data_IF_380910594205
#
_entry.id   IF_380910594205
#
_cell.length_a   1.000
_cell.length_b   1.000
_cell.length_c   1.000
_cell.angle_alpha   90.00
_cell.angle_beta   90.00
_cell.angle_gamma   90.00
#
_symmetry.space_group_name_H-M   'P 1'
#
loop_
_entity.id
_entity.type
_entity.pdbx_description
1 polymer ?
#
# COMPACT_ATOMS: atom_id res chain seq x y z
N UNK A 1 -2.11 -0.53 3.43
CA UNK A 1 -0.70 -1.03 3.45
C UNK A 1 -0.07 0.20 4.62
N UNK A 2 0.85 -0.10 5.58
CA UNK A 2 1.09 0.75 6.15
C UNK A 2 2.46 1.44 6.23
N UNK A 3 2.77 2.29 5.36
CA UNK A 3 4.48 2.72 6.02
C UNK A 3 4.42 3.50 7.15
N UNK A 4 5.37 4.39 7.25
CA UNK A 4 6.16 5.58 8.13
C UNK A 4 4.51 6.58 8.68
N UNK A 5 3.54 7.09 7.88
CA UNK A 5 2.79 8.10 7.78
C UNK A 5 1.32 7.48 8.45
N UNK A 6 1.06 6.06 7.98
CA UNK A 6 0.29 4.87 8.55
C UNK A 6 0.69 4.84 10.37
N UNK A 7 1.61 4.10 10.24
CA UNK A 7 2.09 4.09 11.82
C UNK A 7 2.26 5.29 12.73
N UNK A 8 2.79 6.04 12.13
CA UNK A 8 2.92 7.53 13.15
C UNK A 8 1.57 7.94 13.34
N UNK A 9 0.45 8.03 12.37
CA UNK A 9 -0.82 8.35 12.70
C UNK A 9 -1.50 7.53 13.37
N UNK A 10 -0.86 6.34 13.58
CA UNK A 10 -1.90 5.29 14.72
C UNK A 10 -0.86 5.48 16.34
N UNK A 11 0.26 5.71 16.10
CA UNK A 11 0.43 5.96 17.76
C UNK A 11 0.13 7.47 17.97
N UNK A 12 -0.22 8.36 17.21
CA UNK A 12 -0.85 9.58 17.65
C UNK A 12 -2.65 9.49 18.35
N UNK A 13 -3.04 8.55 17.43
CA UNK A 13 -4.78 8.12 18.38
C UNK A 13 -4.27 6.82 19.89
N UNK A 14 -3.52 6.34 19.53
CA UNK A 14 -3.07 6.07 21.48
C UNK A 14 -2.71 7.10 21.85
N UNK A 15 -2.24 8.38 21.91
CA UNK A 15 -2.00 9.58 22.68
C UNK A 15 -3.11 9.56 23.73
N UNK A 16 -4.61 9.40 23.35
CA UNK A 16 -5.37 9.85 24.31
C UNK A 16 -5.59 8.70 25.28
N UNK A 17 -5.09 7.88 25.09
CA UNK A 17 -4.75 6.40 25.92
C UNK A 17 -3.80 6.69 27.24
N UNK A 18 -2.79 7.46 27.03
CA UNK A 18 -1.64 7.49 27.91
C UNK A 18 -2.12 8.10 29.32
N UNK A 19 -1.71 7.15 30.07
CA UNK A 19 -2.09 7.94 31.66
C UNK A 19 -3.13 6.58 31.88
N UNK A 20 -4.12 5.96 31.13
CA UNK A 20 -4.86 4.95 31.42
C UNK A 20 -4.16 3.46 32.19
N UNK A 21 -4.49 2.57 32.96
CA UNK A 21 -4.11 1.31 33.18
C UNK A 21 -5.24 0.16 32.05
N UNK A 22 -4.24 -0.65 32.20
CA UNK A 22 -4.76 -1.66 31.12
C UNK A 22 -5.63 -2.58 32.08
N UNK A 23 -7.08 -2.48 31.69
CA UNK A 23 -7.54 -3.57 32.60
C UNK A 23 -8.22 -5.31 31.84
N UNK A 24 -8.18 -5.23 30.95
CA UNK A 24 -8.35 -6.61 30.26
C UNK A 24 -7.69 -6.43 28.76
N UNK A 25 -7.54 -7.60 28.08
CA UNK A 25 -7.07 -8.08 26.74
C UNK A 25 -7.84 -9.41 26.30
N UNK A 26 -8.15 -8.59 25.49
CA UNK A 26 -8.77 -10.03 24.66
C UNK A 26 -7.64 -10.02 23.01
N UNK A 27 -7.25 -11.34 23.09
CA UNK A 27 -6.63 -11.89 22.30
C UNK A 27 -7.60 -13.01 21.21
N UNK A 28 -7.53 -12.49 20.43
CA UNK A 28 -8.20 -14.08 18.92
C UNK A 28 -6.74 -14.03 18.40
N UNK A 29 -6.75 -15.43 18.18
CA UNK A 29 -5.18 -15.84 17.88
C UNK A 29 -6.35 -16.24 16.44
N UNK A 30 -5.23 -16.37 14.84
CA UNK A 30 -5.54 -16.75 14.21
C UNK A 30 -5.47 -18.60 13.98
N UNK A 31 -6.34 -18.96 13.11
CA UNK A 31 -6.58 -20.56 13.41
C UNK A 31 -4.77 -21.35 13.46
N UNK A 32 -3.97 -20.90 13.46
CA UNK A 32 -2.51 -21.36 12.69
C UNK A 32 -1.74 -21.64 14.28
N UNK A 33 -2.08 -20.20 15.31
CA UNK A 33 -1.07 -20.20 15.90
C UNK A 33 -1.61 -20.78 17.39
N UNK A 34 -0.92 -21.57 17.82
CA UNK A 34 -0.88 -22.55 19.38
C UNK A 34 -1.30 -21.86 20.70
N UNK A 35 -2.69 -22.08 21.47
CA UNK A 35 -2.77 -21.08 22.52
C UNK A 35 -2.13 -20.96 23.96
N UNK A 36 -1.15 -21.89 24.34
CA UNK A 36 -0.84 -21.82 25.82
C UNK A 36 -0.05 -20.14 26.01
N UNK A 37 0.85 -19.79 24.76
CA UNK A 37 1.53 -18.97 25.34
C UNK A 37 0.92 -17.49 25.39
N UNK A 38 -0.21 -17.72 24.76
CA UNK A 38 -0.90 -16.09 24.88
C UNK A 38 -1.69 -15.81 26.46
N UNK A 39 -2.20 -16.13 27.05
CA UNK A 39 -2.98 -16.25 28.36
C UNK A 39 -1.97 -16.14 29.64
N UNK A 40 -0.10 -16.75 29.54
CA UNK A 40 0.52 -16.25 30.65
C UNK A 40 1.07 -14.60 30.38
N UNK A 41 1.20 -14.33 29.12
CA UNK A 41 1.58 -12.89 28.54
C UNK A 41 0.71 -11.98 28.39
N UNK A 42 -0.89 -12.19 28.62
CA UNK A 42 -1.91 -11.45 29.11
C UNK A 42 -2.01 -11.11 30.30
N UNK A 43 -1.58 -11.54 30.94
CA UNK A 43 -1.76 -11.70 32.83
C UNK A 43 -0.69 -10.94 33.24
N UNK A 44 0.32 -10.23 32.59
CA UNK A 44 1.67 -10.11 32.67
C UNK A 44 1.29 -8.61 32.55
N UNK A 45 0.41 -7.95 31.55
CA UNK A 45 0.16 -7.04 30.89
C UNK A 45 -0.97 -6.25 32.02
N UNK A 46 -1.90 -6.84 32.20
CA UNK A 46 -3.28 -6.10 33.03
C UNK A 46 -2.45 -5.40 34.42
N UNK A 47 -3.53 -4.32 34.81
CA UNK A 47 -2.47 -3.67 35.97
C UNK A 47 -1.42 -2.88 35.83
N UNK A 48 -1.01 -2.45 34.22
CA UNK A 48 0.23 -1.68 33.74
C UNK A 48 -0.28 -0.58 33.69
N UNK A 49 0.15 0.95 33.94
CA UNK A 49 -0.20 1.81 33.16
C UNK A 49 0.74 2.37 31.91
N UNK A 50 0.04 2.75 31.07
CA UNK A 50 0.48 3.30 29.66
C UNK A 50 1.01 4.64 29.87
N UNK A 51 2.73 4.48 30.27
CA UNK A 51 3.45 5.53 30.21
C UNK A 51 3.57 6.44 29.19
N UNK A 52 3.66 5.82 28.29
CA UNK A 52 4.11 6.34 26.87
C UNK A 52 3.52 5.69 25.30
N UNK A 53 3.60 6.59 24.54
CA UNK A 53 3.52 6.22 23.56
C UNK A 53 4.22 6.94 22.24
N UNK A 54 4.96 5.85 21.54
CA UNK A 54 5.83 6.76 20.40
C UNK A 54 5.77 5.59 19.19
N UNK A 55 6.11 5.92 18.04
CA UNK A 55 6.48 5.14 16.41
C UNK A 55 7.34 5.83 16.04
N UNK A 56 8.23 4.88 15.95
CA UNK A 56 9.83 5.12 15.05
C UNK A 56 9.55 4.10 13.25
N UNK A 57 9.92 4.92 12.18
CA UNK A 57 9.76 4.53 11.11
C UNK A 57 8.42 3.47 11.31
N UNK A 58 8.18 2.20 10.89
CA UNK A 58 7.05 1.54 10.28
C UNK A 58 6.19 0.78 11.72
N UNK A 59 6.46 1.20 12.82
CA UNK A 59 6.40 0.32 14.35
C UNK A 59 6.13 1.28 15.01
N UNK A 60 4.87 0.90 16.32
CA UNK A 60 4.59 1.77 17.27
C UNK A 60 4.95 1.07 18.54
N UNK A 61 5.27 1.81 19.46
CA UNK A 61 5.59 1.58 20.89
C UNK A 61 4.83 1.98 21.61
N UNK A 62 4.40 0.96 22.87
CA UNK A 62 3.79 1.42 24.11
C UNK A 62 3.97 0.92 25.23
N UNK A 63 5.16 2.07 25.82
CA UNK A 63 5.89 2.13 27.36
C UNK A 63 4.67 1.80 28.37
N UNK A 64 4.96 0.57 28.88
CA UNK A 64 3.86 0.08 29.96
C UNK A 64 4.61 -0.10 31.54
N UNK A 65 4.36 0.84 32.28
CA UNK A 65 4.84 1.05 34.17
C UNK A 65 4.65 -0.25 33.89
N UNK A 66 5.41 -0.65 35.53
CA UNK A 66 5.25 -1.57 36.61
C UNK A 66 4.11 -1.95 36.80
N UNK A 67 3.72 -3.04 36.85
CA UNK A 67 1.69 -3.67 37.39
C UNK A 67 1.66 -2.64 38.63
N UNK A 68 0.89 -2.23 38.53
CA UNK A 68 -0.02 -1.79 40.30
C UNK A 68 -0.71 -2.72 40.73
N UNK A 69 0.03 -3.05 41.78
CA UNK A 69 -0.78 -3.86 43.11
C UNK A 69 -1.16 -2.97 43.93
N UNK A 70 -2.18 -3.77 44.98
CA UNK A 70 -2.87 -2.81 45.87
C UNK A 70 -2.02 -3.14 47.21
N UNK A 71 -1.24 -4.51 46.93
CA UNK A 71 -0.51 -4.45 48.53
C UNK A 71 0.00 -5.69 48.19
N UNK A 72 1.55 -5.62 48.08
CA UNK A 72 2.16 -7.47 47.65
C UNK A 72 3.72 -6.71 47.81
N UNK A 73 4.82 -7.77 48.82
CA UNK A 73 5.85 -6.91 48.95
C UNK A 73 6.34 -8.10 48.29
N UNK A 74 5.75 -9.43 47.93
CA UNK A 74 6.35 -10.51 46.82
C UNK A 74 5.89 -10.53 45.64
N UNK A 75 6.36 -8.86 45.47
CA UNK A 75 5.63 -8.78 43.45
C UNK A 75 7.55 -9.14 43.29
N UNK A 76 7.20 -10.62 41.94
CA UNK A 76 7.96 -10.85 41.01
C UNK A 76 9.28 -10.06 40.65
N UNK A 77 10.16 -10.16 39.86
CA UNK A 77 11.02 -9.07 38.97
C UNK A 77 9.98 -8.57 38.06
N UNK A 78 9.20 -9.20 37.28
CA UNK A 78 8.64 -8.82 35.87
C UNK A 78 7.68 -7.81 36.41
N UNK A 79 6.93 -8.10 37.45
CA UNK A 79 5.77 -6.78 38.00
C UNK A 79 6.19 -5.92 38.10
N UNK A 80 7.58 -5.08 38.80
CA UNK A 80 8.41 -4.34 38.87
C UNK A 80 8.90 -3.94 38.01
N UNK A 81 9.31 -4.06 36.95
CA UNK A 81 10.01 -3.72 35.49
C UNK A 81 9.34 -2.84 34.77
N UNK A 82 9.48 -2.16 34.08
CA UNK A 82 9.00 -1.48 32.78
C UNK A 82 9.39 -2.17 31.22
N UNK A 83 8.01 -2.41 30.64
CA UNK A 83 8.05 -2.58 29.19
C UNK A 83 7.78 -2.37 28.27
N UNK A 84 8.00 -2.68 27.10
CA UNK A 84 7.00 -2.13 25.96
C UNK A 84 6.53 -2.96 25.27
N UNK A 85 5.12 -2.99 24.37
CA UNK A 85 4.88 -3.38 23.18
C UNK A 85 5.01 -2.89 22.52
N UNK A 86 6.17 -3.88 21.41
CA UNK A 86 6.54 -3.26 19.91
C UNK A 86 5.32 -3.70 18.86
N UNK A 87 4.58 -2.85 18.08
CA UNK A 87 3.87 -2.82 17.26
C UNK A 87 4.22 -2.79 16.02
N UNK A 88 3.68 -4.07 15.03
CA UNK A 88 4.40 -4.03 13.75
C UNK A 88 3.39 -4.42 12.59
N UNK A 89 3.01 -3.30 11.97
CA UNK A 89 1.62 -3.52 11.04
C UNK A 89 2.15 -3.69 9.40
N UNK A 90 1.31 -5.13 9.52
CA UNK A 90 1.70 -5.82 8.04
C UNK A 90 0.79 -5.35 7.30
N UNK A 91 0.81 -5.79 5.72
CA UNK A 91 -0.07 -5.04 4.52
C UNK A 91 -1.69 -4.43 4.56
N UNK A 92 -2.12 -5.60 5.66
CA UNK A 92 -3.42 -4.76 6.26
C UNK A 92 -3.51 -4.50 7.88
N UNK A 93 -2.62 -4.06 8.47
CA UNK A 93 -2.58 -4.20 9.89
C UNK A 93 -3.17 -2.79 9.86
N UNK A 94 -3.90 -2.63 11.04
CA UNK A 94 -5.40 -1.28 11.73
C UNK A 94 -5.08 -1.44 13.38
N UNK A 95 -5.26 -0.29 13.77
CA UNK A 95 -5.05 0.15 15.17
C UNK A 95 -6.39 1.14 14.70
N UNK A 96 -7.31 0.99 15.60
CA UNK A 96 -8.53 1.98 16.48
C UNK A 96 -8.46 2.25 18.02
N UNK A 97 -8.91 3.25 18.32
CA UNK A 97 -8.98 4.17 19.37
C UNK A 97 -10.40 4.13 19.64
N UNK A 98 -11.05 3.66 20.12
CA UNK A 98 -12.49 4.37 20.20
C UNK A 98 -12.69 4.61 22.01
N UNK A 99 -13.88 5.20 22.71
CA UNK A 99 -14.69 4.70 23.84
C UNK A 99 -15.32 3.36 24.13
N UNK A 100 -15.39 2.75 25.18
CA UNK A 100 -15.70 1.80 25.41
C UNK A 100 -17.32 1.22 25.08
N UNK A 101 -17.93 1.99 25.34
CA UNK A 101 -19.37 1.87 24.99
C UNK A 101 -19.51 2.25 23.50
N UNK A 102 -18.53 3.02 22.61
CA UNK A 102 -18.35 3.11 21.04
C UNK A 102 -18.37 1.66 20.47
N UNK A 103 -19.50 1.53 19.27
CA UNK A 103 -19.20 0.74 18.76
C UNK A 103 -18.25 0.83 17.33
N UNK A 104 -17.28 -0.34 17.18
CA UNK A 104 -16.28 -0.51 16.56
C UNK A 104 -15.86 0.09 15.29
N UNK A 105 -15.58 1.14 14.70
CA UNK A 105 -15.59 1.53 13.35
C UNK A 105 -14.78 0.72 12.48
N UNK A 106 -14.42 -0.75 13.01
CA UNK A 106 -13.67 -1.82 11.77
C UNK A 106 -14.76 -1.84 10.65
N UNK A 107 -14.47 -1.43 9.21
CA UNK A 107 -15.28 -2.28 8.10
C UNK A 107 -15.96 -3.84 8.65
N UNK A 108 -17.17 -3.91 8.33
CA UNK A 108 -17.87 -4.99 8.50
C UNK A 108 -16.84 -6.50 8.09
N UNK A 109 -16.38 -6.40 6.78
CA UNK A 109 -15.76 -7.58 6.42
C UNK A 109 -14.57 -7.81 7.30
N UNK A 110 -14.21 -6.53 7.78
CA UNK A 110 -12.68 -6.82 8.66
C UNK A 110 -13.04 -7.34 9.88
N UNK A 111 -14.78 -6.96 10.95
CA UNK A 111 -15.14 -7.58 11.86
C UNK A 111 -15.23 -9.05 12.18
N UNK A 112 -15.95 -9.30 11.01
CA UNK A 112 -15.96 -10.84 10.82
C UNK A 112 -14.92 -11.37 10.29
N UNK A 113 -14.05 -11.08 9.86
CA UNK A 113 -12.85 -11.97 9.21
C UNK A 113 -11.93 -13.01 10.41
N UNK A 114 -12.36 -13.87 11.10
CA UNK A 114 -12.19 -14.69 12.04
C UNK A 114 -10.80 -15.91 11.57
N UNK A 115 -10.27 -15.11 10.20
CA UNK A 115 -8.74 -15.33 10.23
C UNK A 115 -7.69 -14.28 10.35
N UNK A 116 -8.00 -13.45 10.69
CA UNK A 116 -7.06 -12.45 10.96
C UNK A 116 -7.07 -12.12 12.62
N UNK A 117 -5.39 -12.08 13.00
CA UNK A 117 -5.44 -12.28 14.23
C UNK A 117 -5.82 -10.23 14.67
N UNK A 118 -6.34 -10.56 16.01
CA UNK A 118 -7.03 -9.29 16.35
C UNK A 118 -6.67 -9.89 18.05
N UNK A 119 -5.92 -8.43 18.21
CA UNK A 119 -5.77 -7.75 19.49
C UNK A 119 -6.54 -6.57 20.54
N UNK A 120 -7.20 -7.01 21.43
CA UNK A 120 -7.87 -5.57 21.84
C UNK A 120 -7.82 -5.58 23.42
N UNK A 121 -7.03 -3.78 23.63
CA UNK A 121 -6.55 -3.43 24.91
C UNK A 121 -7.43 -2.80 25.46
N UNK A 122 -8.78 -3.26 26.36
CA UNK A 122 -9.04 -2.09 27.21
C UNK A 122 -8.33 -1.16 28.65
N UNK A 123 -8.87 -0.33 28.42
CA UNK A 123 -7.97 0.77 29.61
C UNK A 123 -8.82 1.34 30.35
N UNK A 124 -8.63 1.93 31.55
CA UNK A 124 -9.45 2.74 32.03
C UNK A 124 -8.68 3.68 33.50
N UNK A 125 -9.18 4.47 33.62
CA UNK A 125 -8.65 5.46 35.17
C UNK A 125 -8.85 4.66 36.23
N UNK A 126 -9.87 3.40 36.67
CA UNK A 126 -9.84 3.40 37.87
C UNK A 126 -9.47 1.87 37.55
N UNK A 127 -8.64 1.79 39.55
CA UNK A 127 -7.30 1.35 39.70
C UNK A 127 -8.69 -0.31 40.30
N UNK A 128 -9.74 0.03 40.68
CA UNK A 128 -10.62 -0.89 41.31
C UNK A 128 -12.11 -1.43 40.44
N UNK A 129 -12.87 -0.50 39.80
CA UNK A 129 -14.22 -0.46 39.07
C UNK A 129 -13.62 -0.21 37.67
N UNK A 130 -14.04 -1.04 36.16
CA UNK A 130 -14.54 -0.59 34.89
C UNK A 130 -15.41 -0.11 35.32
N UNK A 131 -15.45 1.38 35.18
CA UNK A 131 -16.95 2.40 34.97
C UNK A 131 -17.29 2.27 33.28
N UNK A 132 -17.91 1.85 32.76
CA UNK A 132 -18.51 1.75 31.47
C UNK A 132 -18.23 3.26 31.00
N UNK A 133 -18.31 4.55 31.41
CA UNK A 133 -18.04 5.83 31.01
C UNK A 133 -16.69 6.14 30.20
N UNK A 134 -15.66 5.39 31.43
CA UNK A 134 -14.35 6.06 31.01
C UNK A 134 -13.46 5.54 30.43
N UNK A 135 -13.94 3.93 29.93
CA UNK A 135 -12.78 3.07 29.27
C UNK A 135 -12.28 3.27 27.98
N UNK A 136 -11.64 3.43 27.47
CA UNK A 136 -10.68 3.29 26.28
C UNK A 136 -10.49 1.88 25.93
N UNK A 137 -10.39 1.61 24.15
CA UNK A 137 -10.48 0.35 23.71
C UNK A 137 -9.00 0.93 22.82
N UNK A 138 -8.39 -0.24 22.69
CA UNK A 138 -7.59 -0.41 21.43
C UNK A 138 -7.62 -1.47 20.91
N UNK A 139 -8.54 -1.53 19.69
CA UNK A 139 -8.75 -2.51 18.26
C UNK A 139 -7.35 -2.78 17.52
N UNK A 140 -6.80 -3.86 17.37
CA UNK A 140 -5.82 -4.21 16.89
C UNK A 140 -5.87 -5.69 15.78
N UNK A 141 -5.99 -5.05 14.38
CA UNK A 141 -6.13 -6.11 13.57
C UNK A 141 -5.25 -6.37 12.44
N UNK A 142 -5.18 -7.71 12.40
CA UNK A 142 -3.82 -8.05 10.99
C UNK A 142 -2.18 -7.67 11.10
N UNK A 143 -1.53 -7.32 12.51
CA UNK A 143 -0.37 -6.77 13.03
C UNK A 143 0.10 -7.79 14.02
N UNK A 144 1.18 -7.92 14.09
CA UNK A 144 2.61 -8.56 14.91
C UNK A 144 2.92 -7.89 15.85
N UNK A 145 3.00 -7.73 16.93
CA UNK A 145 3.03 -7.81 18.45
C UNK A 145 4.21 -8.60 19.40
N UNK A 146 4.81 -7.65 19.70
CA UNK A 146 5.94 -8.52 20.64
C UNK A 146 6.45 -7.54 21.90
N UNK A 147 6.60 -8.21 23.27
CA UNK A 147 7.22 -7.89 24.26
C UNK A 147 8.51 -7.03 24.42
N UNK A 148 8.31 -6.16 24.42
CA UNK A 148 10.30 -5.90 24.57
C UNK A 148 10.21 -4.75 25.95
N UNK A 149 11.44 -5.05 26.42
CA UNK A 149 12.16 -3.86 27.40
C UNK A 149 11.56 -2.47 27.25
N UNK A 150 11.40 -1.70 28.12
CA UNK A 150 11.57 -0.05 27.60
C UNK A 150 12.77 0.40 26.86
N UNK A 151 13.92 -0.04 27.25
CA UNK A 151 15.22 0.27 26.80
C UNK A 151 15.52 -0.06 25.76
N UNK A 152 15.11 -1.59 24.94
CA UNK A 152 15.24 -1.44 23.62
C UNK A 152 14.29 -0.32 22.63
N UNK A 153 12.84 -0.42 23.35
CA UNK A 153 12.53 0.23 22.89
C UNK A 153 12.66 2.26 22.65
N UNK A 154 13.21 2.76 23.62
CA UNK A 154 13.97 4.12 23.94
C UNK A 154 15.09 4.09 23.00
N UNK A 155 15.99 3.05 23.43
CA UNK A 155 17.14 3.10 22.59
C UNK A 155 17.02 3.35 21.22
N UNK A 156 16.08 2.42 20.19
CA UNK A 156 15.48 2.46 18.98
C UNK A 156 15.07 4.17 18.25
N UNK A 157 14.49 4.78 19.76
CA UNK A 157 13.94 6.46 19.62
C UNK A 157 15.18 7.04 19.10
N UNK A 158 15.74 6.98 20.18
CA UNK A 158 17.03 8.00 20.07
C UNK A 158 18.09 7.40 19.03
N UNK A 159 18.35 6.36 18.59
CA UNK A 159 18.97 6.18 17.90
C UNK A 159 18.47 6.42 15.98
N UNK A 160 17.24 6.37 16.17
CA UNK A 160 16.41 6.58 14.61
C UNK A 160 15.54 7.66 14.73
N UNK A 161 15.44 8.54 15.34
CA UNK A 161 14.71 9.32 15.41
C UNK A 161 14.60 10.66 14.75
N UNK A 162 16.01 10.84 14.49
CA UNK A 162 16.30 12.22 13.62
C UNK A 162 15.97 11.75 12.35
N UNK A 163 16.49 10.41 11.98
CA UNK A 163 16.06 9.56 10.63
C UNK A 163 14.82 9.56 9.95
N UNK A 164 14.01 9.51 11.11
CA UNK A 164 12.25 8.72 10.62
C UNK A 164 11.86 10.21 9.56
N UNK A 165 11.44 9.28 8.62
CA UNK A 165 10.85 10.48 7.46
C UNK A 165 9.62 10.73 8.11
N UNK A 166 9.09 10.43 8.87
CA UNK A 166 7.73 10.89 9.35
C UNK A 166 8.06 11.66 11.10
N UNK A 167 9.17 11.89 11.21
CA UNK A 167 9.76 12.35 12.51
C UNK A 167 9.43 14.11 12.50
N UNK A 168 9.11 14.34 13.65
CA UNK A 168 9.02 15.88 13.57
C UNK A 168 9.91 16.80 12.92
N UNK A 169 9.01 18.02 12.28
CA UNK A 169 9.86 19.18 11.29
C UNK A 169 11.19 19.37 12.23
N UNK A 170 11.24 19.72 13.38
CA UNK A 170 12.77 20.33 14.28
C UNK A 170 13.66 18.98 14.02
N UNK A 171 13.25 18.04 14.04
CA UNK A 171 13.73 16.90 14.58
C UNK A 171 14.55 15.73 13.84
N UNK A 172 14.03 16.05 12.33
CA UNK A 172 14.48 15.32 11.21
C UNK A 172 15.60 15.79 10.34
N UNK A 173 16.68 15.07 10.22
CA UNK A 173 17.90 15.26 9.52
C UNK A 173 18.43 14.70 8.21
N UNK A 174 17.77 15.69 7.45
CA UNK A 174 17.84 15.13 6.23
C UNK A 174 19.44 14.25 5.85
N UNK A 175 20.66 15.26 6.43
CA UNK A 175 21.94 14.99 6.59
C UNK A 175 22.71 13.84 7.24
N UNK A 176 21.90 13.39 8.60
CA UNK A 176 22.50 12.29 9.26
C UNK A 176 21.34 11.05 8.09
N UNK A 177 20.27 11.33 7.45
CA UNK A 177 19.97 10.31 6.65
C UNK A 177 21.33 9.75 5.20
N UNK A 178 21.54 10.86 4.55
CA UNK A 178 22.29 11.08 3.53
C UNK A 178 23.76 10.15 3.60
N UNK A 179 23.93 10.75 4.97
CA UNK A 179 25.68 10.36 5.51
C UNK A 179 25.32 8.69 5.68
N UNK A 180 23.96 8.08 6.14
CA UNK A 180 24.09 7.31 6.88
C UNK A 180 23.90 5.71 5.73
N UNK A 181 23.23 6.43 4.54
CA UNK A 181 23.00 5.55 3.49
C UNK A 181 24.65 5.97 2.39
N UNK A 182 24.85 7.08 2.60
CA UNK A 182 26.94 6.74 1.94
C UNK A 182 27.41 5.46 2.36
N UNK A 183 27.27 6.00 3.73
CA UNK A 183 28.44 5.20 4.75
C UNK A 183 28.49 3.77 4.50
N UNK A 184 26.98 3.12 4.49
CA UNK A 184 26.17 1.92 4.59
C UNK A 184 26.01 1.55 3.27
N UNK A 185 25.34 2.21 2.60
CA UNK A 185 25.12 1.59 1.25
C UNK A 185 25.38 2.14 -0.16
N UNK A 186 26.43 2.85 -0.23
CA UNK A 186 26.97 3.20 -1.33
C UNK A 186 26.85 2.35 -2.30
N UNK A 187 26.94 1.23 -2.14
CA UNK A 187 26.82 0.11 -3.44
C UNK A 187 25.85 -0.11 -3.72
N UNK A 188 24.60 -0.05 -2.66
CA UNK A 188 23.23 -0.67 -3.46
C UNK A 188 22.84 0.42 -4.77
N UNK A 189 22.03 -0.54 -5.13
CA UNK A 189 20.32 0.55 -5.98
C UNK A 189 19.79 1.52 -4.82
N UNK A 190 19.76 2.65 -5.61
CA UNK A 190 19.24 3.85 -4.76
C UNK A 190 17.74 3.18 -4.23
N UNK A 191 17.03 2.02 -4.92
CA UNK A 191 15.90 1.64 -4.49
C UNK A 191 15.91 0.56 -3.17
N UNK A 192 17.13 -0.06 -3.07
CA UNK A 192 17.07 -0.59 -1.95
C UNK A 192 17.85 0.13 -0.38
N UNK A 193 18.53 0.79 -1.00
CA UNK A 193 19.12 2.36 -0.31
C UNK A 193 17.91 2.74 0.44
N UNK A 194 16.91 3.39 -0.21
CA UNK A 194 15.99 4.23 0.88
C UNK A 194 14.68 3.16 1.48
N UNK A 195 14.53 1.92 1.24
CA UNK A 195 14.23 1.31 2.14
C UNK A 195 15.08 0.45 3.36
N UNK A 196 15.98 0.84 3.77
CA UNK A 196 16.67 0.27 4.48
C UNK A 196 16.17 1.32 6.35
N UNK A 197 15.53 0.24 6.79
CA UNK A 197 14.44 0.57 7.84
C UNK A 197 15.70 1.28 9.50
N UNK A 198 17.26 1.06 9.19
CA UNK A 198 18.26 1.48 10.01
C UNK A 198 19.06 2.91 9.75
N UNK A 199 18.12 2.94 8.40
CA UNK A 199 18.84 4.84 7.64
C UNK A 199 17.91 5.28 7.25
N UNK A 200 17.08 5.09 6.69
CA UNK A 200 15.37 5.61 6.42
C UNK A 200 14.35 5.42 7.23
N UNK A 201 14.04 5.52 8.56
CA UNK A 201 13.38 4.34 8.76
C UNK A 201 11.64 5.07 8.24
N UNK A 202 10.73 4.47 8.20
CA UNK A 202 9.58 4.84 7.85
C UNK A 202 9.50 4.93 6.24
N UNK A 203 10.25 5.00 5.22
CA UNK A 203 9.69 5.05 3.85
C UNK A 203 9.63 3.30 3.61
N UNK A 204 8.36 2.95 2.93
CA UNK A 204 7.96 2.00 2.04
C UNK A 204 7.93 1.95 1.09
N UNK A 205 7.30 0.94 0.38
CA UNK A 205 7.81 0.79 -1.33
C UNK A 205 6.61 1.99 -2.30
N UNK A 206 5.88 2.32 -1.49
CA UNK A 206 5.05 3.68 -2.06
C UNK A 206 5.89 5.35 -2.21
N UNK A 207 5.98 5.72 -0.98
CA UNK A 207 6.89 6.44 -0.33
C UNK A 207 8.18 6.16 -1.54
N UNK A 208 8.84 5.29 -1.41
CA UNK A 208 10.34 5.27 -2.58
C UNK A 208 9.75 5.23 -3.64
N UNK A 209 8.59 4.72 -4.60
CA UNK A 209 8.42 4.42 -5.54
C UNK A 209 8.50 5.99 -6.24
N UNK A 210 7.35 7.13 -5.91
CA UNK A 210 6.98 8.42 -5.38
C UNK A 210 8.11 9.13 -5.18
N UNK A 211 8.98 9.20 -4.48
CA UNK A 211 9.43 9.89 -3.90
C UNK A 211 11.03 10.23 -5.53
N UNK A 212 11.56 8.57 -5.44
CA UNK A 212 12.38 8.52 -6.93
C UNK A 212 12.23 8.76 -8.26
N UNK A 213 10.59 8.91 -8.78
CA UNK A 213 9.86 9.53 -9.23
C UNK A 213 9.87 11.08 -9.44
N UNK A 214 9.44 11.98 -8.35
CA UNK A 214 10.03 13.22 -8.13
C UNK A 214 10.96 13.75 -8.34
N UNK A 215 12.30 13.20 -7.83
CA UNK A 215 13.59 13.70 -7.87
C UNK A 215 14.05 13.26 -9.54
N UNK A 216 13.14 12.03 -10.17
CA UNK A 216 13.67 11.76 -11.26
C UNK A 216 14.75 11.18 -11.39
N UNK A 217 14.83 10.00 -10.23
CA UNK A 217 16.02 9.54 -10.27
C UNK A 217 16.07 7.39 -10.97
N UNK A 218 16.29 7.28 -11.82
CA UNK A 218 15.87 5.88 -11.65
C UNK A 218 16.43 4.68 -11.04
N UNK A 219 15.34 4.14 -10.24
CA UNK A 219 15.55 2.92 -8.89
C UNK A 219 16.32 1.65 -9.15
N UNK A 220 17.20 1.63 -10.47
CA UNK A 220 18.02 0.63 -10.36
C UNK A 220 19.90 1.56 -10.02
N UNK A 221 19.92 2.80 -10.10
CA UNK A 221 21.08 2.94 -10.32
C UNK A 221 22.20 2.89 -8.63
N UNK A 222 22.85 3.48 -8.87
CA UNK A 222 23.80 2.89 -7.13
C UNK A 222 24.01 4.35 -6.56
N UNK A 223 24.00 4.01 -5.59
CA UNK A 223 23.47 5.50 -4.72
C UNK A 223 25.47 5.77 -4.74
N UNK A 224 26.40 5.24 -5.07
CA UNK A 224 27.48 5.46 -5.37
C UNK A 224 27.68 6.40 -6.63
N UNK A 225 26.84 6.43 -7.70
CA UNK A 225 26.63 7.32 -8.99
C UNK A 225 25.71 8.32 -9.25
N UNK A 226 25.22 8.45 -7.86
CA UNK A 226 24.27 10.04 -7.82
C UNK A 226 25.17 10.54 -7.40
N UNK A 227 24.62 11.99 -8.24
CA UNK A 227 25.43 13.36 -7.02
C UNK A 227 24.83 13.46 -5.91
N UNK A 228 25.77 14.42 -5.16
CA UNK A 228 25.27 14.45 -3.50
C UNK A 228 24.01 15.43 -4.06
N UNK A 229 23.44 16.54 -4.96
CA UNK A 229 21.73 16.53 -5.30
C UNK A 229 20.79 15.85 -5.32
N UNK A 230 20.83 14.97 -6.00
CA UNK A 230 19.95 13.80 -7.05
C UNK A 230 19.73 12.97 -5.41
N UNK A 231 20.69 12.78 -4.72
CA UNK A 231 20.47 11.79 -3.24
C UNK A 231 19.70 12.27 -2.10
N UNK A 232 20.30 14.10 -1.87
CA UNK A 232 19.82 14.89 -1.03
C UNK A 232 17.93 14.92 -1.82
N UNK A 233 18.04 15.56 -2.87
CA UNK A 233 16.38 15.36 -3.55
C UNK A 233 15.82 14.42 -3.23
N UNK A 234 16.39 13.31 -3.57
CA UNK A 234 15.75 11.94 -3.36
C UNK A 234 14.93 11.98 -1.58
N UNK A 235 15.81 12.26 -1.25
CA UNK A 235 15.78 11.88 0.27
C UNK A 235 14.26 13.10 0.79
N UNK A 236 14.63 13.93 0.27
CA UNK A 236 13.83 15.17 0.69
C UNK A 236 12.03 14.98 0.12
N UNK A 237 12.17 14.32 -1.29
CA UNK A 237 11.11 13.85 -1.95
C UNK A 237 10.20 12.89 -1.33
N UNK A 238 11.25 12.07 -0.72
CA UNK A 238 10.42 11.05 0.12
C UNK A 238 9.71 11.41 1.54
N UNK A 239 10.12 12.68 1.90
CA UNK A 239 10.07 13.14 3.04
C UNK A 239 8.81 13.62 2.82
N UNK A 240 8.63 14.39 1.54
CA UNK A 240 7.80 15.31 1.44
C UNK A 240 6.16 14.85 1.00
N UNK A 241 6.52 13.32 0.66
CA UNK A 241 5.23 12.65 0.26
C UNK A 241 5.11 12.04 1.69
N UNK A 242 5.66 11.49 2.16
CA UNK A 242 5.53 10.56 3.58
C UNK A 242 4.69 12.24 4.44
N UNK A 243 5.20 12.91 4.07
CA UNK A 243 4.28 14.29 5.27
C UNK A 243 2.93 14.51 4.68
N UNK A 244 2.95 14.88 3.56
CA UNK A 244 1.87 14.97 2.89
C UNK A 244 0.43 14.47 3.03
N UNK A 245 1.24 12.73 3.02
CA UNK A 245 0.46 11.66 3.92
C UNK A 245 0.04 11.64 4.98
N UNK A 246 0.97 11.71 5.90
CA UNK A 246 0.48 11.95 7.42
C UNK A 246 -0.50 13.17 7.32
N UNK A 247 -0.12 14.16 6.97
CA UNK A 247 -1.48 15.49 7.15
C UNK A 247 -2.25 15.14 6.75
N UNK A 248 -2.65 14.93 5.21
CA UNK A 248 -3.96 14.49 4.58
C UNK A 248 -4.67 12.88 5.40
N UNK A 249 -3.81 12.22 5.85
CA UNK A 249 -4.30 11.52 6.56
C UNK A 249 -4.53 10.01 5.14
N UNK A 250 -4.58 10.37 4.33
CA UNK A 250 -4.21 9.45 2.91
C UNK A 250 -3.52 9.87 1.87
N UNK A 251 -2.80 9.05 1.13
CA UNK A 251 -1.55 8.74 0.23
C UNK A 251 -2.15 9.53 -0.29
N UNK A 252 -1.13 10.68 -1.38
CA UNK A 252 -1.16 11.35 -2.28
C UNK A 252 -1.33 10.73 -3.28
N UNK A 253 -2.16 11.91 -4.70
CA UNK A 253 -2.25 10.67 -5.60
C UNK A 253 -1.00 10.29 -6.01
N UNK A 254 -0.81 9.02 -6.72
CA UNK A 254 -0.13 8.35 -7.22
C UNK A 254 0.79 8.58 -8.57
N UNK A 255 1.50 8.82 -8.66
CA UNK A 255 2.38 9.11 -10.65
C UNK A 255 2.59 8.39 -10.98
N UNK A 256 3.42 7.60 -10.57
CA UNK A 256 3.97 5.53 -10.64
C UNK A 256 3.44 4.84 -10.40
N UNK A 257 3.29 4.83 -8.90
CA UNK A 257 2.50 3.34 -8.13
C UNK A 257 1.25 3.07 -8.72
N UNK A 258 1.31 1.57 -8.63
CA UNK A 258 0.29 1.36 -9.78
C UNK A 258 -0.02 2.01 -10.86
N UNK A 259 0.87 2.98 -11.92
CA UNK A 259 0.12 2.72 -13.04
C UNK A 259 0.34 2.32 -14.25
N UNK A 260 -0.07 2.69 -15.12
CA UNK A 260 0.49 2.63 -16.89
C UNK A 260 1.11 3.15 -17.12
N UNK A 261 0.55 4.50 -17.25
CA UNK A 261 1.12 6.51 -17.69
C UNK A 261 1.29 6.73 -16.38
N UNK A 262 2.37 7.58 -16.78
CA UNK A 262 3.13 8.34 -16.02
C UNK A 262 1.77 9.68 -15.30
N UNK A 263 1.36 9.69 -14.43
CA UNK A 263 0.46 10.87 -14.14
C UNK A 263 1.35 12.29 -14.07
N UNK A 264 2.69 12.28 -13.96
CA UNK A 264 3.33 14.16 -14.24
C UNK A 264 3.31 14.46 -15.52
N UNK A 265 4.44 13.43 -16.81
CA UNK A 265 4.11 13.74 -17.72
C UNK A 265 3.13 13.13 -18.81
N UNK A 266 2.61 12.60 -18.89
CA UNK A 266 0.93 12.29 -18.95
C UNK A 266 1.57 11.22 -20.49
N UNK A 267 3.00 11.23 -21.31
CA UNK A 267 3.25 10.69 -21.98
C UNK A 267 4.22 9.25 -21.84
N UNK A 268 4.67 9.39 -20.91
CA UNK A 268 5.87 8.23 -20.88
C UNK A 268 5.20 7.40 -20.22
N UNK A 269 5.29 5.82 -20.13
CA UNK A 269 5.01 4.56 -19.99
C UNK A 269 5.79 3.68 -18.76
N UNK A 270 4.32 3.76 -17.68
CA UNK A 270 5.07 3.24 -16.34
C UNK A 270 5.41 1.50 -16.94
N UNK A 271 6.86 1.42 -16.02
CA UNK A 271 7.55 0.18 -16.14
C UNK A 271 7.37 -0.64 -14.49
N UNK A 272 7.10 -1.61 -15.01
CA UNK A 272 7.00 -2.45 -13.39
C UNK A 272 8.21 -3.63 -13.53
N UNK A 273 8.63 -3.70 -12.48
CA UNK A 273 9.89 -4.78 -12.92
C UNK A 273 9.68 -5.23 -10.65
N UNK A 274 10.14 -6.81 -10.54
CA UNK A 274 10.71 -6.95 -8.97
C UNK A 274 12.16 -6.79 -9.24
N UNK A 275 12.50 -5.78 -8.61
CA UNK A 275 13.80 -5.32 -7.80
C UNK A 275 14.42 -5.30 -6.82
N UNK A 276 15.36 -5.03 -6.48
CA UNK A 276 16.33 -5.25 -5.20
C UNK A 276 17.54 -6.65 -4.98
N UNK A 277 18.05 -6.11 -4.72
CA UNK A 277 19.28 -7.61 -4.01
C UNK A 277 18.76 -7.97 -2.72
N UNK A 278 18.44 -7.12 -1.73
CA UNK A 278 18.17 -7.60 -0.49
C UNK A 278 16.76 -8.06 -0.20
N UNK A 279 15.70 -7.56 -0.99
CA UNK A 279 14.31 -8.30 -1.11
C UNK A 279 13.68 -7.62 -2.10
N UNK A 280 13.75 -8.92 -3.29
CA UNK A 280 12.88 -8.89 -4.75
C UNK A 280 11.58 -7.69 -4.83
N UNK A 281 11.31 -6.71 -4.36
CA UNK A 281 10.11 -5.96 -4.55
C UNK A 281 9.38 -4.94 -5.87
N UNK A 282 8.22 -4.93 -6.18
CA UNK A 282 7.30 -4.14 -7.12
C UNK A 282 8.26 -3.04 -7.24
N UNK A 283 8.57 -2.83 -8.42
CA UNK A 283 9.00 -0.98 -8.00
C UNK A 283 8.61 -0.81 -9.52
N UNK A 284 7.78 0.21 -9.72
CA UNK A 284 7.66 1.35 -10.90
C UNK A 284 8.40 2.67 -10.61
N UNK A 285 8.37 2.79 -12.14
CA UNK A 285 9.42 3.83 -12.59
C UNK A 285 8.80 4.41 -14.30
N UNK A 286 8.52 5.66 -14.50
CA UNK A 286 8.34 6.05 -15.67
C UNK A 286 9.80 5.97 -17.02
N UNK A 287 9.84 5.31 -17.87
CA UNK A 287 10.91 5.49 -18.90
C UNK A 287 11.18 6.60 -19.57
N UNK A 288 10.46 7.92 -19.29
CA UNK A 288 10.60 9.15 -19.92
C UNK A 288 11.08 10.14 -18.62
N UNK A 289 10.56 9.99 -17.52
CA UNK A 289 11.16 10.81 -16.66
C UNK A 289 12.58 10.71 -16.06
N UNK A 290 11.97 8.95 -16.36
CA UNK A 290 13.53 8.51 -14.80
C UNK A 290 14.40 7.44 -15.62
N UNK A 291 14.89 8.34 -16.79
CA UNK A 291 16.13 7.76 -17.94
C UNK A 291 17.07 6.83 -17.11
N UNK A 292 17.50 5.34 -17.71
CA UNK A 292 18.42 5.07 -17.01
C UNK A 292 20.02 5.53 -17.58
N UNK A 293 21.04 6.31 -16.54
CA UNK A 293 22.07 6.80 -17.18
C UNK A 293 22.70 6.39 -16.45
N UNK A 294 23.86 5.50 -17.33
CA UNK A 294 25.17 4.68 -16.57
C UNK A 294 26.16 6.03 -16.91
N UNK A 295 26.15 6.77 -15.95
CA UNK A 295 27.47 7.88 -15.49
C UNK A 295 27.10 9.22 -15.31
N UNK A 296 27.85 9.46 -14.59
CA UNK A 296 27.62 11.11 -14.01
C UNK A 296 28.10 12.31 -15.29
N UNK A 297 26.93 12.41 -15.93
CA UNK A 297 26.98 13.91 -16.96
C UNK A 297 26.68 14.54 -16.65
N UNK A 298 27.37 15.16 -16.47
CA UNK A 298 27.24 17.20 -16.07
C UNK A 298 25.48 17.65 -16.56
N UNK A 299 24.85 18.20 -16.02
CA UNK A 299 24.06 18.87 -15.98
C UNK A 299 23.73 19.96 -17.64
N UNK A 300 21.96 19.37 -18.06
CA UNK A 300 21.45 20.58 -19.35
C UNK A 300 20.04 20.41 -18.67
N UNK A 301 19.41 21.55 -17.88
CA UNK A 301 18.36 21.92 -17.92
C UNK A 301 17.09 22.10 -19.00
N UNK A 302 16.39 21.38 -19.23
CA UNK A 302 15.49 22.17 -20.41
C UNK A 302 15.14 23.41 -20.10
N UNK A 303 15.21 24.31 -20.69
CA UNK A 303 14.48 25.85 -20.30
C UNK A 303 13.03 25.45 -20.55
N UNK A 304 12.63 26.56 -19.28
CA UNK A 304 11.29 26.95 -19.18
C UNK A 304 10.54 28.53 -20.36
N UNK A 305 10.60 27.28 -21.29
CA UNK A 305 9.59 28.74 -22.45
C UNK A 305 8.07 29.29 -21.74
N UNK A 306 8.43 30.30 -21.19
CA UNK A 306 7.38 31.34 -20.63
C UNK A 306 6.80 32.30 -22.37
N UNK A 307 5.33 31.84 -22.97
CA UNK A 307 5.17 33.36 -23.22
C UNK A 307 3.69 33.05 -23.05
N UNK A 308 3.09 34.40 -22.32
CA UNK A 308 1.77 34.60 -22.37
C UNK A 308 1.22 35.70 -23.91
N UNK A 309 -0.02 35.49 -23.23
CA UNK A 309 -1.02 36.63 -24.35
C UNK A 309 -1.22 36.40 -25.83
N UNK A 310 -1.91 36.39 -26.59
CA UNK A 310 -2.88 37.25 -26.42
C UNK A 310 -4.54 37.31 -26.74
N UNK A 311 -5.73 37.67 -26.33
CA UNK A 311 -6.87 37.36 -27.34
C UNK A 311 -7.61 37.96 -28.44
N UNK A 312 -8.19 37.42 -29.02
CA UNK A 312 -9.07 37.75 -29.90
C UNK A 312 -10.42 37.16 -30.14
N UNK A 313 -11.60 37.89 -30.46
CA UNK A 313 -12.60 37.63 -30.61
C UNK A 313 -13.16 37.62 -32.45
N UNK A 314 -14.64 37.43 -32.49
CA UNK A 314 -15.19 37.15 -33.49
C UNK A 314 -15.79 36.07 -34.33
N UNK A 315 -16.51 35.48 -34.80
CA UNK A 315 -17.88 35.46 -34.24
C UNK A 315 -18.64 34.58 -35.01
N UNK A 316 -20.10 34.64 -35.08
CA UNK A 316 -21.06 33.66 -35.57
C UNK A 316 -20.96 32.61 -36.23
N UNK A 317 -21.82 31.39 -36.41
CA UNK A 317 -23.16 31.14 -36.51
C UNK A 317 -23.55 30.81 -37.81
N UNK A 318 -24.44 29.58 -38.07
CA UNK A 318 -25.25 29.28 -38.73
C UNK A 318 -25.32 28.69 -40.22
N UNK A 319 -25.45 27.56 -40.40
CA UNK A 319 -26.50 26.87 -40.64
C UNK A 319 -26.10 25.58 -42.09
N UNK A 320 -26.95 24.87 -41.75
CA UNK A 320 -27.33 23.81 -42.57
C UNK A 320 -27.22 23.37 -43.95
N UNK A 321 -26.89 21.96 -44.39
CA UNK A 321 -27.64 21.57 -45.23
C UNK A 321 -27.51 19.58 -45.45
N UNK A 322 -28.29 19.08 -45.03
CA UNK A 322 -28.28 17.95 -45.96
C UNK A 322 -28.27 17.56 -47.43
N UNK A 323 -27.64 16.56 -47.71
CA UNK A 323 -27.88 16.32 -49.35
C UNK A 323 -27.42 14.69 -49.38
N UNK A 324 -28.46 14.29 -49.28
CA UNK A 324 -28.28 12.32 -49.60
C UNK A 324 -26.99 11.78 -50.45
N UNK A 325 -26.26 10.69 -50.32
CA UNK A 325 -26.50 9.88 -50.95
C UNK A 325 -25.96 8.10 -50.43
N UNK A 326 -26.67 6.73 -50.48
CA UNK A 326 -26.02 5.71 -50.13
C UNK A 326 -25.08 5.47 -50.93
N UNK A 327 -24.00 4.70 -50.04
CA UNK A 327 -23.59 3.10 -50.68
C UNK A 327 -23.49 2.17 -49.63
N UNK A 328 -24.05 1.45 -49.85
CA UNK A 328 -23.38 0.23 -49.03
C UNK A 328 -22.79 -0.79 -48.73
N UNK A 329 -21.84 -0.72 -48.57
CA UNK A 329 -20.52 -2.10 -48.57
C UNK A 329 -20.34 -2.68 -47.04
N UNK A 330 -20.82 -3.85 -46.35
CA UNK A 330 -20.75 -5.05 -45.77
C UNK A 330 -18.89 -4.52 -45.22
N UNK A 331 -18.44 -4.71 -44.36
CA UNK A 331 -18.07 -5.46 -43.00
C UNK A 331 -18.05 -5.25 -41.96
N UNK A 332 -18.23 -6.38 -42.01
CA UNK A 332 -19.21 -7.77 -40.64
C UNK A 332 -17.89 -7.92 -39.20
N UNK A 333 -19.07 -7.32 -38.37
CA UNK A 333 -18.62 -7.43 -36.72
C UNK A 333 -17.41 -7.07 -36.53
N UNK A 334 -17.55 -5.92 -36.00
CA UNK A 334 -17.01 -5.38 -34.75
C UNK A 334 -18.39 -5.11 -34.08
N UNK A 335 -18.02 -6.33 -33.52
CA UNK A 335 -18.78 -6.60 -31.77
C UNK A 335 -18.55 -5.16 -30.82
N UNK A 336 -19.62 -4.30 -31.10
CA UNK A 336 -19.36 -3.00 -30.07
C UNK A 336 -19.28 -2.94 -28.73
N UNK A 337 -18.19 -2.96 -28.33
CA UNK A 337 -17.99 -3.74 -26.86
C UNK A 337 -18.48 -2.41 -26.09
N UNK A 338 -19.75 -2.67 -25.11
CA UNK A 338 -20.46 -1.62 -24.42
C UNK A 338 -19.93 -0.82 -24.30
N UNK A 339 -20.03 0.46 -23.86
CA UNK A 339 -19.41 1.65 -23.31
C UNK A 339 -19.52 1.47 -21.40
N UNK A 340 -18.76 0.98 -20.76
CA UNK A 340 -19.10 0.82 -19.92
C UNK A 340 -19.32 1.83 -18.56
N UNK A 341 -21.08 2.02 -18.57
CA UNK A 341 -21.26 2.76 -17.75
C UNK A 341 -22.38 2.24 -16.64
N UNK A 342 -23.13 2.48 -15.64
CA UNK A 342 -24.21 1.91 -14.82
C UNK A 342 -25.08 3.01 -15.49
N UNK A 343 -25.81 2.41 -16.11
CA UNK A 343 -26.85 3.47 -16.59
C UNK A 343 -27.78 4.06 -15.79
N UNK A 344 -27.39 3.89 -14.40
CA UNK A 344 -27.87 5.26 -13.32
C UNK A 344 -27.16 6.04 -12.59
N UNK A 345 -26.06 6.18 -12.87
CA UNK A 345 -24.29 6.57 -12.01
C UNK A 345 -23.29 6.65 -13.14
N UNK A 346 -23.64 6.55 -14.45
CA UNK A 346 -22.62 6.95 -15.56
C UNK A 346 -21.48 5.66 -15.31
N UNK A 347 -20.42 6.58 -16.08
CA UNK A 347 -19.40 5.56 -16.41
C UNK A 347 -18.12 6.15 -15.60
N UNK A 348 -17.99 7.19 -14.41
CA UNK A 348 -17.09 7.33 -13.66
C UNK A 348 -17.36 6.37 -12.27
N UNK A 349 -18.45 5.63 -11.74
CA UNK A 349 -18.74 5.33 -10.43
C UNK A 349 -18.49 3.70 -10.92
N UNK A 350 -17.73 3.16 -12.20
CA UNK A 350 -17.65 1.51 -11.98
C UNK A 350 -16.11 1.04 -12.52
N UNK A 351 -15.42 1.14 -11.45
CA UNK A 351 -13.81 0.64 -11.09
C UNK A 351 -13.65 -0.73 -11.78
N UNK A 352 -12.89 -0.99 -13.04
CA UNK A 352 -12.20 -2.08 -13.43
C UNK A 352 -11.69 -3.16 -12.22
N UNK A 353 -12.07 -4.20 -12.03
CA UNK A 353 -11.66 -4.74 -10.48
C UNK A 353 -11.37 -6.67 -10.57
N UNK A 354 -10.55 -6.95 -9.72
CA UNK A 354 -10.38 -8.59 -10.24
C UNK A 354 -10.65 -9.37 -9.33
N UNK A 355 -10.91 -10.84 -9.69
CA UNK A 355 -11.33 -11.89 -9.10
C UNK A 355 -10.44 -12.46 -7.86
N UNK A 356 -9.70 -12.09 -6.88
CA UNK A 356 -8.78 -12.66 -5.74
C UNK A 356 -9.13 -14.10 -4.79
N UNK A 357 -10.52 -14.50 -5.22
CA UNK A 357 -10.98 -15.68 -4.10
C UNK A 357 -9.97 -16.84 -4.94
N UNK A 358 -9.38 -17.43 -4.19
CA UNK A 358 -8.40 -18.32 -4.69
C UNK A 358 -8.99 -19.92 -5.07
N UNK A 359 -10.65 -20.26 -4.69
CA UNK A 359 -11.00 -21.17 -5.04
C UNK A 359 -12.25 -20.97 -5.76
N UNK A 360 -11.89 -20.04 -6.58
CA UNK A 360 -13.11 -19.79 -7.55
C UNK A 360 -13.23 -19.95 -8.79
N UNK A 361 -13.95 -20.80 -9.70
CA UNK A 361 -13.75 -20.78 -11.22
C UNK A 361 -13.43 -19.51 -12.13
N UNK A 362 -14.08 -18.58 -11.39
CA UNK A 362 -13.80 -17.07 -11.74
C UNK A 362 -12.21 -16.03 -11.75
N UNK A 363 -11.29 -17.02 -10.84
CA UNK A 363 -9.90 -16.27 -10.32
C UNK A 363 -9.65 -15.46 -11.57
N UNK A 364 -9.10 -14.50 -11.44
CA UNK A 364 -8.47 -14.01 -12.23
C UNK A 364 -9.07 -12.99 -13.21
N UNK A 365 -10.35 -13.18 -13.30
CA UNK A 365 -11.54 -12.90 -14.40
C UNK A 365 -11.66 -11.14 -13.61
N UNK A 366 -11.87 -10.22 -15.07
CA UNK A 366 -11.94 -8.54 -14.64
C UNK A 366 -13.52 -8.67 -14.36
N UNK A 367 -13.83 -7.69 -13.43
CA UNK A 367 -15.01 -7.44 -14.01
C UNK A 367 -15.59 -5.52 -13.23
N UNK A 368 -16.71 -5.17 -13.31
CA UNK A 368 -17.03 -3.51 -12.85
C UNK A 368 -18.04 -3.98 -11.76
N UNK A 369 -18.26 -2.80 -11.10
CA UNK A 369 -19.52 -2.89 -10.43
C UNK A 369 -19.54 -1.30 -9.70
N UNK A 370 -20.93 -0.95 -9.60
CA UNK A 370 -20.90 0.18 -9.35
C UNK A 370 -20.89 0.88 -7.79
N UNK A 371 -20.00 1.68 -7.83
CA UNK A 371 -19.63 2.11 -6.35
C UNK A 371 -20.45 2.90 -5.82
N UNK A 372 -21.97 2.99 -5.88
CA UNK A 372 -22.77 4.00 -4.85
C UNK A 372 -23.47 2.39 -4.33
N UNK A 373 -23.67 2.96 -2.78
CA UNK A 373 -24.45 1.83 -1.97
C UNK A 373 -25.91 1.40 -2.80
N UNK A 374 -26.01 0.14 -2.75
CA UNK A 374 -26.84 -0.04 -3.11
C UNK A 374 -27.66 -0.62 -4.58
N UNK A 375 -27.05 -0.04 -5.50
CA UNK A 375 -26.82 -0.14 -6.76
C UNK A 375 -26.25 -1.39 -6.98
N UNK A 376 -27.16 -2.60 -7.88
CA UNK A 376 -26.44 -3.99 -8.09
C UNK A 376 -25.67 -4.23 -9.33
N UNK A 377 -25.59 -2.71 -10.11
CA UNK A 377 -24.51 -2.97 -11.59
C UNK A 377 -23.61 -3.53 -11.09
N UNK A 378 -23.39 -4.92 -12.29
CA UNK A 378 -22.42 -5.68 -12.40
C UNK A 378 -22.19 -5.98 -13.54
N UNK A 379 -20.77 -6.04 -14.80
CA UNK A 379 -20.92 -6.45 -15.68
C UNK A 379 -19.40 -7.50 -15.58
N UNK A 380 -19.08 -8.43 -16.37
CA UNK A 380 -18.03 -8.78 -16.35
C UNK A 380 -17.15 -8.39 -17.75
N UNK A 381 -16.00 -7.53 -17.66
CA UNK A 381 -15.26 -6.76 -18.40
C UNK A 381 -14.53 -7.72 -19.39
N UNK A 382 -14.17 -8.91 -19.02
CA UNK A 382 -13.01 -9.87 -20.03
C UNK A 382 -13.83 -10.26 -21.40
N UNK A 383 -15.10 -10.20 -21.50
CA UNK A 383 -15.57 -10.88 -22.13
C UNK A 383 -15.23 -11.12 -23.74
N UNK A 384 -14.59 -10.14 -24.20
CA UNK A 384 -13.93 -9.99 -25.28
C UNK A 384 -12.51 -11.05 -25.57
N UNK A 385 -12.41 -10.93 -24.36
CA UNK A 385 -10.86 -11.79 -24.49
C UNK A 385 -10.68 -13.33 -25.40
N UNK A 386 -10.02 -13.72 -26.16
CA UNK A 386 -10.35 -14.96 -26.67
C UNK A 386 -10.17 -15.89 -25.78
N UNK A 387 -10.76 -17.64 -26.52
CA UNK A 387 -10.35 -18.08 -25.67
C UNK A 387 -9.20 -18.69 -25.80
N UNK A 388 -8.73 -20.32 -24.81
CA UNK A 388 -7.43 -20.86 -25.18
C UNK A 388 -7.30 -20.92 -26.43
N UNK A 389 -6.58 -21.52 -27.09
CA UNK A 389 -6.54 -22.12 -28.32
C UNK A 389 -6.44 -23.77 -28.53
N UNK A 390 -5.78 -23.83 -27.36
CA UNK A 390 -5.82 -25.80 -27.18
C UNK A 390 -7.00 -26.27 -26.30
N UNK A 391 -7.09 -25.57 -25.18
CA UNK A 391 -8.03 -26.19 -24.16
C UNK A 391 -9.61 -25.36 -24.45
N UNK A 392 -9.85 -24.27 -25.06
CA UNK A 392 -11.00 -23.91 -25.51
C UNK A 392 -11.60 -23.15 -23.90
N UNK A 393 -10.20 -23.56 -22.78
CA UNK A 393 -11.02 -22.66 -21.26
C UNK A 393 -10.71 -20.91 -21.53
N UNK A 394 -11.27 -20.33 -20.50
CA UNK A 394 -11.23 -19.31 -20.63
C UNK A 394 -9.62 -17.93 -20.60
N UNK A 395 -9.29 -17.20 -20.85
CA UNK A 395 -8.07 -16.57 -20.63
C UNK A 395 -8.04 -15.84 -19.80
N UNK A 396 -7.36 -15.58 -18.77
CA UNK A 396 -7.47 -14.85 -18.14
C UNK A 396 -5.55 -13.46 -18.29
N UNK A 397 -6.06 -12.10 -18.49
CA UNK A 397 -5.06 -11.16 -18.65
C UNK A 397 -4.14 -10.90 -17.24
N UNK A 398 -3.14 -11.13 -17.52
CA UNK A 398 -2.26 -10.97 -16.03
C UNK A 398 -0.87 -10.20 -16.76
N UNK A 399 -0.28 -9.68 -15.92
CA UNK A 399 0.97 -8.63 -16.06
C UNK A 399 2.38 -9.25 -15.64
N UNK A 400 3.30 -9.02 -16.79
CA UNK A 400 4.57 -9.77 -16.44
C UNK A 400 5.48 -8.68 -15.78
N UNK A 401 6.16 -9.45 -14.95
CA UNK A 401 7.10 -8.96 -14.01
C UNK A 401 8.83 -9.06 -14.05
N UNK A 402 9.28 -9.43 -15.16
CA UNK A 402 10.46 -9.43 -15.43
C UNK A 402 10.96 -8.30 -16.30
N UNK A 403 12.20 -8.35 -15.99
CA UNK A 403 13.12 -6.80 -16.44
C UNK A 403 12.64 -6.96 -18.31
N UNK A 404 12.88 -7.72 -18.91
CA UNK A 404 12.59 -7.82 -20.22
C UNK A 404 11.43 -7.05 -20.56
N UNK A 405 10.52 -7.65 -19.90
CA UNK A 405 9.21 -7.22 -20.30
C UNK A 405 8.81 -6.39 -19.54
N UNK A 406 9.39 -5.65 -18.73
CA UNK A 406 9.08 -4.58 -17.43
C UNK A 406 6.78 -4.70 -17.63
N UNK A 407 6.30 -5.19 -17.10
CA UNK A 407 5.14 -5.07 -17.15
C UNK A 407 3.95 -5.03 -17.88
N UNK A 408 4.03 -5.77 -19.16
CA UNK A 408 3.92 -5.61 -20.42
C UNK A 408 2.41 -6.89 -20.29
N UNK A 409 1.67 -6.51 -20.39
CA UNK A 409 0.45 -7.83 -20.15
C UNK A 409 -0.22 -8.71 -21.25
N UNK A 410 -0.51 -10.05 -20.56
CA UNK A 410 -0.67 -11.19 -21.89
C UNK A 410 -1.71 -12.12 -20.43
N UNK A 411 -2.12 -12.89 -21.87
CA UNK A 411 -3.06 -13.99 -21.49
C UNK A 411 -2.51 -15.13 -20.92
N UNK A 412 -3.44 -16.07 -20.40
CA UNK A 412 -2.65 -17.36 -19.87
C UNK A 412 -4.28 -17.95 -19.57
N UNK A 413 -4.09 -19.29 -19.88
CA UNK A 413 -5.22 -20.06 -19.94
C UNK A 413 -5.58 -20.15 -18.15
N UNK A 414 -7.13 -20.45 -17.96
CA UNK A 414 -7.12 -20.28 -16.59
C UNK A 414 -7.41 -21.32 -16.05
N UNK A 415 -7.30 -22.83 -16.62
CA UNK A 415 -6.73 -23.92 -16.28
C UNK A 415 -5.28 -24.49 -15.55
N UNK A 416 -4.56 -23.66 -15.67
CA UNK A 416 -2.98 -23.47 -15.53
C UNK A 416 -2.84 -23.69 -14.00
N UNK A 417 -3.75 -23.90 -13.03
CA UNK A 417 -3.57 -24.56 -12.03
C UNK A 417 -4.74 -25.38 -11.53
N UNK A 418 -4.30 -26.90 -11.50
CA UNK A 418 -5.13 -28.04 -11.51
C UNK A 418 -6.29 -28.35 -10.97
N UNK A 419 -7.70 -27.61 -11.61
CA UNK A 419 -8.82 -27.73 -11.58
C UNK A 419 -9.49 -28.48 -12.46
N UNK A 420 -9.12 -29.51 -12.90
CA UNK A 420 -10.22 -30.30 -13.84
C UNK A 420 -10.84 -31.26 -13.02
N UNK A 421 -11.68 -31.31 -12.39
CA UNK A 421 -12.75 -32.36 -12.14
C UNK A 421 -13.58 -32.41 -13.85
N UNK A 422 -12.77 -33.31 -14.45
CA UNK A 422 -13.22 -34.42 -14.87
C UNK A 422 -12.59 -35.44 -16.10
N UNK A 423 -12.58 -36.54 -15.88
CA UNK A 423 -12.32 -37.95 -16.35
C UNK A 423 -11.02 -38.34 -17.35
N UNK A 424 -10.21 -38.91 -17.26
CA UNK A 424 -9.62 -39.57 -18.27
C UNK A 424 -8.51 -38.82 -18.55
N UNK A 425 -7.17 -39.52 -18.48
CA UNK A 425 -5.52 -39.40 -19.11
C UNK A 425 -4.79 -37.80 -18.93
N UNK A 426 -3.68 -38.50 -18.30
CA UNK A 426 -2.86 -36.81 -18.07
C UNK A 426 -3.30 -35.54 -17.88
N UNK A 427 -2.90 -35.46 -16.48
CA UNK A 427 -2.99 -33.83 -15.91
C UNK A 427 -1.87 -32.91 -16.68
N UNK A 428 -1.57 -32.69 -17.99
CA UNK A 428 -1.12 -31.59 -18.49
C UNK A 428 -1.77 -30.26 -18.24
N UNK A 429 -1.30 -29.40 -17.53
CA UNK A 429 -0.98 -28.52 -17.15
C UNK A 429 -1.46 -27.63 -18.54
N UNK A 430 -2.65 -27.00 -19.01
CA UNK A 430 -2.28 -25.90 -19.89
C UNK A 430 -1.43 -24.64 -19.81
N UNK A 431 -0.40 -24.78 -20.69
CA UNK A 431 1.17 -23.47 -20.85
C UNK A 431 0.15 -22.57 -21.73
N UNK A 432 -0.64 -22.65 -22.42
CA UNK A 432 -0.97 -21.34 -23.71
C UNK A 432 -0.57 -19.77 -22.95
N UNK A 433 0.17 -19.18 -23.39
CA UNK A 433 0.40 -17.57 -23.55
C UNK A 433 0.58 -17.07 -24.69
N UNK A 434 0.06 -15.63 -24.50
CA UNK A 434 0.08 -14.95 -25.54
C UNK A 434 0.29 -13.29 -24.98
N UNK A 435 0.69 -12.60 -25.62
CA UNK A 435 1.04 -11.05 -25.47
C UNK A 435 -0.42 -10.24 -25.81
N UNK A 436 -0.62 -9.18 -24.59
CA UNK A 436 -1.77 -8.91 -24.82
C UNK A 436 -1.62 -7.77 -26.17
N UNK A 437 -2.63 -7.85 -27.03
CA UNK A 437 -2.79 -6.72 -27.91
C UNK A 437 -3.06 -5.43 -27.41
N UNK A 438 -2.68 -4.51 -28.20
CA UNK A 438 -3.26 -2.87 -27.72
C UNK A 438 -5.40 -2.97 -28.17
N UNK A 439 -5.70 -4.04 -29.22
CA UNK A 439 -7.28 -4.01 -29.56
C UNK A 439 -7.66 -4.65 -28.49
N UNK A 440 -6.99 -5.70 -27.74
CA UNK A 440 -7.32 -6.87 -26.85
C UNK A 440 -7.52 -5.26 -25.43
N UNK A 441 -6.69 -4.78 -25.52
CA UNK A 441 -6.63 -4.00 -24.27
C UNK A 441 -7.36 -2.38 -23.97
N UNK A 442 -7.30 -1.82 -25.33
CA UNK A 442 -8.71 -0.86 -25.35
C UNK A 442 -9.76 -0.83 -24.49
N UNK A 443 -10.59 -1.89 -24.36
CA UNK A 443 -11.99 -1.37 -23.53
C UNK A 443 -11.74 -1.72 -22.08
N UNK A 444 -10.48 -2.05 -22.02
CA UNK A 444 -10.09 -1.72 -20.42
C UNK A 444 -10.01 -0.30 -20.12
N UNK A 445 -9.65 0.94 -20.91
CA UNK A 445 -9.64 1.99 -20.91
C UNK A 445 -8.23 2.05 -19.89
N UNK A 446 -8.30 3.37 -19.60
CA UNK A 446 -7.20 4.02 -18.16
C UNK A 446 -7.86 2.84 -17.05
N UNK A 447 -8.69 1.83 -16.92
CA UNK A 447 -9.03 0.98 -15.79
C UNK A 447 -8.00 0.00 -15.32
N UNK A 448 -6.94 -0.18 -16.86
CA UNK A 448 -6.21 -1.10 -16.17
C UNK A 448 -4.94 -0.26 -15.32
N UNK A 449 -4.69 -0.97 -14.13
CA UNK A 449 -3.57 -0.78 -13.09
C UNK A 449 -2.87 -2.01 -13.09
N UNK A 450 -1.49 -2.39 -12.94
CA UNK A 450 -0.56 -3.57 -12.63
C UNK A 450 -1.30 -4.15 -11.17
N UNK A 451 -2.28 -3.65 -9.91
CA UNK A 451 -2.94 -4.13 -9.28
C UNK A 451 -4.18 -4.49 -9.67
N UNK A 452 -4.60 -4.33 -10.82
CA UNK A 452 -6.17 -4.56 -10.99
C UNK A 452 -6.80 -5.73 -10.35
#
# INVERSE_FOLDING_TARGET
MVEGPGATRNGRKVQSVVGLLIRKIQIQPNKSSTNTTSIVATKKLEGRRLDACFSVGKEVFLILGPICHDNDLDADNVSKNKIALRFHFGMNGCLMVRKFNDSSKLAPWRKNDKSSNKCTFIFSRNVHELNPTDGMVIEIVSSTWTVVSEFVARSKLSRLGSRDVCGAGPNFDSQAVFDSIIEKRSKAMICDALLDQDRFPGVGNIIKIEGLHNSRVHPRRLVENLSQDELMSTILECRNYAMRWLSNGRAPTKKVYNQTKCGSCRTGRVRMVKMGTDLSRVTFWCESCQPFVTGASSTTKPSLCSSNKENTSNDECNKSRNIFNNKRDIDKTQKLIPRACCPQHGSKTIPLRRVRKNDSSNLHRLFRTCRVPGCQYFLWADIHLPLCGSCRCKTVLRISKTDRTGGRWFLSCSSSKGNSKNTSNTTQVCSFFQWATPSQLAPFDDGLSPLT
#
